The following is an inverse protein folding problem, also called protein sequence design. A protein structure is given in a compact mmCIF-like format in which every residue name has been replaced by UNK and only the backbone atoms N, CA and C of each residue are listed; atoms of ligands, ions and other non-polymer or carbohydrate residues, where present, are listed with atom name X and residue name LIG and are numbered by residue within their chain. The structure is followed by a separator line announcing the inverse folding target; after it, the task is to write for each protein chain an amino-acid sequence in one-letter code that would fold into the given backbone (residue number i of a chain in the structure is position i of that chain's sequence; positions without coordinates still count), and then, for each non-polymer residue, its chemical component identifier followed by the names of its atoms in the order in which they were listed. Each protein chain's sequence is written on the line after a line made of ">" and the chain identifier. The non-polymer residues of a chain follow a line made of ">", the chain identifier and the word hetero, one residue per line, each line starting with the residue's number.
data_IF_462773604040
#
_entry.id   IF_462773604040
#
_cell.length_a   1.000
_cell.length_b   1.000
_cell.length_c   1.000
_cell.angle_alpha   90.00
_cell.angle_beta   90.00
_cell.angle_gamma   90.00
#
_symmetry.space_group_name_H-M   'P 1'
#
loop_
_entity.id
_entity.type
_entity.pdbx_description
1 polymer ?
#
# COMPACT_ATOMS: atom_id res chain seq x y z
N UNK A 1 -0.88 11.31 5.55
CA UNK A 1 0.59 11.13 4.93
C UNK A 1 1.38 10.22 5.70
N UNK A 2 2.16 8.78 5.11
CA UNK A 2 2.56 7.97 5.53
C UNK A 2 3.74 8.33 5.57
N UNK A 3 5.16 8.45 6.47
CA UNK A 3 6.24 8.61 6.97
C UNK A 3 7.14 7.62 5.85
N UNK A 4 7.85 8.87 5.32
CA UNK A 4 8.84 7.68 3.98
C UNK A 4 10.59 7.02 4.83
N UNK A 5 10.10 5.58 4.96
CA UNK A 5 10.92 4.84 5.46
C UNK A 5 12.62 5.22 5.25
N UNK A 6 13.47 5.01 6.06
CA UNK A 6 15.01 5.52 5.55
C UNK A 6 15.53 4.70 4.66
N UNK A 7 14.94 3.52 4.17
CA UNK A 7 15.16 2.65 3.13
C UNK A 7 14.92 3.06 1.92
N UNK A 8 13.52 3.35 1.80
CA UNK A 8 12.52 3.72 0.78
C UNK A 8 13.70 5.33 0.34
N UNK A 9 13.79 6.34 1.32
CA UNK A 9 15.11 7.28 1.01
C UNK A 9 15.97 6.88 0.56
N UNK A 10 16.96 6.11 1.07
CA UNK A 10 17.91 5.41 0.50
C UNK A 10 17.95 5.09 -0.91
N UNK A 11 16.86 4.54 -1.46
CA UNK A 11 16.77 3.79 -2.94
C UNK A 11 16.44 5.20 -3.72
N UNK A 12 16.02 5.81 -3.21
CA UNK A 12 15.82 7.45 -3.86
C UNK A 12 17.30 8.55 -4.20
N UNK A 13 17.82 8.02 -2.61
CA UNK A 13 19.01 8.84 -3.06
C UNK A 13 20.42 8.68 -3.78
N UNK A 14 20.08 7.33 -4.25
CA UNK A 14 21.13 6.91 -5.59
C UNK A 14 20.66 7.11 -6.69
N UNK A 15 19.26 6.91 -7.37
CA UNK A 15 18.82 7.81 -8.41
C UNK A 15 19.47 9.12 -8.78
N UNK A 16 20.21 8.45 -10.13
CA UNK A 16 20.65 10.21 -11.01
C UNK A 16 20.35 11.21 -10.87
N UNK A 17 18.70 10.99 -11.32
CA UNK A 17 18.28 12.49 -11.74
C UNK A 17 17.49 12.54 -10.68
N UNK A 18 16.79 11.76 -9.80
CA UNK A 18 16.58 12.51 -8.52
C UNK A 18 18.22 13.64 -7.73
N UNK A 19 19.13 12.94 -7.69
CA UNK A 19 20.40 13.78 -7.40
C UNK A 19 20.68 14.71 -8.27
N UNK A 20 20.92 14.79 -9.55
CA UNK A 20 20.78 16.01 -10.26
C UNK A 20 19.89 16.67 -10.07
N UNK A 21 18.54 16.37 -10.48
CA UNK A 21 17.49 17.45 -10.05
C UNK A 21 17.74 18.07 -8.85
N UNK A 22 17.71 17.45 -8.17
CA UNK A 22 18.01 18.43 -6.60
C UNK A 22 18.93 19.04 -5.89
N UNK A 23 20.34 18.78 -7.29
CA UNK A 23 21.74 19.44 -7.31
C UNK A 23 21.18 21.19 -7.95
N UNK A 24 20.36 20.83 -9.41
CA UNK A 24 20.15 21.81 -9.99
C UNK A 24 19.03 23.06 -8.80
N UNK A 25 18.35 22.46 -8.23
CA UNK A 25 17.43 23.10 -7.27
C UNK A 25 18.20 23.46 -6.07
N UNK A 26 19.42 23.11 -5.73
CA UNK A 26 19.82 23.45 -4.42
C UNK A 26 21.43 24.34 -5.14
N UNK A 27 21.54 24.25 -5.96
CA UNK A 27 22.55 25.87 -6.44
C UNK A 27 21.62 26.91 -6.93
N UNK A 28 20.61 26.35 -8.12
CA UNK A 28 19.72 27.88 -8.21
C UNK A 28 18.76 28.50 -7.35
N UNK A 29 18.64 28.00 -6.19
CA UNK A 29 18.34 28.34 -4.65
C UNK A 29 19.00 29.58 -4.25
N UNK A 30 20.09 29.52 -4.17
CA UNK A 30 21.68 30.35 -4.22
C UNK A 30 21.43 31.52 -4.75
N UNK A 31 21.05 31.39 -6.11
CA UNK A 31 21.10 32.39 -6.85
C UNK A 31 20.48 33.33 -7.20
N UNK A 32 18.54 32.99 -6.78
CA UNK A 32 17.16 33.33 -7.21
C UNK A 32 17.02 33.77 -5.46
N UNK A 33 16.25 34.89 -5.45
CA UNK A 33 15.87 35.72 -4.18
C UNK A 33 14.77 34.96 -4.05
N UNK A 34 14.08 34.68 -3.19
CA UNK A 34 12.67 33.78 -2.28
C UNK A 34 11.67 34.10 -3.11
N UNK A 35 11.21 35.38 -3.99
CA UNK A 35 10.15 36.18 -4.11
C UNK A 35 10.25 35.56 -5.68
N UNK A 36 11.40 34.88 -6.35
CA UNK A 36 11.47 34.84 -7.45
C UNK A 36 10.98 32.96 -8.40
N UNK A 37 11.06 32.58 -7.11
CA UNK A 37 11.19 30.99 -7.25
C UNK A 37 10.08 30.22 -7.74
N UNK A 38 8.55 30.79 -7.91
CA UNK A 38 7.65 30.67 -8.54
C UNK A 38 7.48 31.04 -10.11
N UNK A 39 8.44 31.47 -10.60
CA UNK A 39 8.61 31.87 -12.30
C UNK A 39 9.99 31.11 -12.99
N UNK A 40 10.90 30.63 -11.93
CA UNK A 40 12.43 30.53 -12.84
C UNK A 40 12.04 29.22 -13.43
N UNK A 41 12.04 29.22 -15.04
CA UNK A 41 11.77 28.50 -15.60
C UNK A 41 12.75 27.05 -15.57
N UNK A 42 14.16 27.11 -14.98
CA UNK A 42 14.85 26.54 -14.88
C UNK A 42 14.27 25.67 -13.57
N UNK A 43 14.20 26.27 -12.23
CA UNK A 43 13.48 25.44 -10.99
C UNK A 43 11.90 24.96 -11.53
N UNK A 44 11.12 25.12 -12.09
CA UNK A 44 10.04 24.77 -12.62
C UNK A 44 10.13 23.32 -13.23
N UNK A 45 11.24 23.45 -14.30
CA UNK A 45 11.60 22.26 -14.91
C UNK A 45 12.26 21.18 -13.83
N UNK A 46 13.29 21.55 -13.50
CA UNK A 46 14.06 20.84 -12.47
C UNK A 46 12.86 19.79 -11.38
N UNK A 47 11.73 20.66 -10.91
CA UNK A 47 11.02 20.00 -9.95
C UNK A 47 10.01 19.39 -10.75
N UNK A 48 9.37 19.72 -11.99
CA UNK A 48 8.84 19.17 -13.11
C UNK A 48 9.51 17.22 -13.45
N UNK A 49 10.87 17.52 -13.38
CA UNK A 49 11.49 16.08 -13.94
C UNK A 49 11.75 15.08 -12.25
N UNK A 50 11.77 15.87 -11.12
CA UNK A 50 11.92 15.48 -9.95
C UNK A 50 10.45 14.38 -9.74
N UNK A 51 9.18 15.43 -9.87
CA UNK A 51 7.74 14.86 -10.08
C UNK A 51 7.54 13.62 -10.93
N UNK A 52 7.79 13.59 -11.97
CA UNK A 52 8.04 12.83 -13.04
C UNK A 52 8.52 11.20 -12.76
N UNK A 53 9.50 11.61 -12.21
CA UNK A 53 10.93 10.52 -11.95
C UNK A 53 10.39 9.52 -10.41
N UNK A 54 10.08 10.41 -9.26
CA UNK A 54 8.77 10.01 -8.34
C UNK A 54 7.73 8.95 -8.61
N UNK A 55 6.85 9.23 -9.72
CA UNK A 55 5.81 9.20 -10.03
C UNK A 55 6.42 7.68 -10.43
N UNK A 56 7.14 7.64 -11.60
CA UNK A 56 7.84 6.57 -12.70
C UNK A 56 8.25 5.51 -11.05
N UNK A 57 9.18 5.81 -10.24
CA UNK A 57 9.55 5.27 -9.61
C UNK A 57 8.56 4.19 -8.29
N UNK A 58 7.45 5.21 -8.34
CA UNK A 58 6.06 4.76 -7.33
C UNK A 58 5.40 3.43 -8.03
N UNK A 59 5.62 3.99 -9.13
CA UNK A 59 4.35 3.27 -10.56
C UNK A 59 5.51 1.56 -9.94
N UNK A 60 6.77 1.69 -10.39
CA UNK A 60 7.53 1.01 -10.69
C UNK A 60 7.54 0.03 -8.94
N UNK A 61 7.48 0.55 -7.82
CA UNK A 61 7.55 0.02 -6.79
C UNK A 61 6.12 -0.58 -6.24
N UNK A 62 4.57 -0.05 -6.82
CA UNK A 62 3.57 -0.32 -7.10
C UNK A 62 3.28 -1.98 -8.02
N UNK A 63 4.05 -2.14 -9.05
CA UNK A 63 4.07 -3.32 -9.68
C UNK A 63 4.28 -4.57 -9.72
N UNK A 64 5.29 -4.40 -8.32
CA UNK A 64 5.90 -5.41 -7.85
C UNK A 64 4.52 -6.11 -6.63
N UNK A 65 3.67 -5.37 -6.42
CA UNK A 65 2.91 -5.43 -5.49
C UNK A 65 1.12 -5.52 -5.69
N UNK A 66 0.63 -6.95 -5.36
CA UNK A 66 -0.73 -7.61 -5.72
C UNK A 66 -1.93 -6.73 -4.68
N UNK A 67 -2.80 -6.50 -5.04
CA UNK A 67 -4.05 -6.26 -4.51
C UNK A 67 -4.87 -7.69 -3.73
N UNK A 68 -5.05 -7.78 -3.08
CA UNK A 68 -5.27 -8.73 -2.17
C UNK A 68 -6.85 -8.94 -1.83
N UNK A 69 -7.92 -9.48 -2.10
CA UNK A 69 -9.04 -9.48 -1.92
C UNK A 69 -9.29 -10.81 -0.66
N UNK A 70 -9.45 -10.74 0.90
CA UNK A 70 -9.94 -11.59 1.76
C UNK A 70 -11.03 -11.76 2.20
N UNK A 71 -11.76 -12.64 2.20
CA UNK A 71 -13.61 -12.61 1.86
C UNK A 71 -13.60 -13.34 3.31
N UNK A 72 -14.72 -13.72 4.06
CA UNK A 72 -14.94 -15.16 4.65
C UNK A 72 -16.32 -15.07 3.70
N UNK A 73 -16.57 -16.44 2.66
CA UNK A 73 -17.93 -17.02 2.87
C UNK A 73 -19.10 -16.98 3.53
N UNK A 74 -19.02 -17.08 4.57
CA UNK A 74 -19.94 -17.53 5.83
C UNK A 74 -20.60 -16.06 6.04
N UNK A 75 -19.49 -14.76 6.05
CA UNK A 75 -19.93 -13.29 6.46
C UNK A 75 -20.24 -11.85 4.91
N UNK A 76 -20.77 -11.08 5.31
CA UNK A 76 -19.92 -10.02 4.41
C UNK A 76 -18.96 -9.14 4.58
N UNK A 77 -17.96 -9.96 5.19
CA UNK A 77 -16.42 -9.39 5.61
C UNK A 77 -15.38 -9.32 4.52
N UNK A 78 -15.05 -8.53 4.01
CA UNK A 78 -14.47 -8.10 2.85
C UNK A 78 -12.91 -7.37 3.12
N UNK A 79 -11.59 -7.58 3.00
CA UNK A 79 -10.83 -6.61 3.42
C UNK A 79 -9.63 -6.89 2.12
N UNK A 80 -9.33 -5.50 1.46
CA UNK A 80 -8.52 -5.43 0.34
C UNK A 80 -7.65 -4.89 0.35
N UNK A 81 -6.33 -5.55 0.86
CA UNK A 81 -4.88 -5.61 1.06
C UNK A 81 -4.22 -5.37 -0.31
N UNK A 82 -3.09 -4.35 -0.49
CA UNK A 82 -2.32 -4.57 -1.47
C UNK A 82 -0.56 -4.76 -0.63
N UNK A 83 -0.47 -5.71 -1.29
CA UNK A 83 1.06 -6.75 -0.31
C UNK A 83 1.91 -6.99 -1.39
N UNK A 84 3.17 -7.58 -1.37
CA UNK A 84 4.20 -7.69 -1.86
C UNK A 84 4.65 -9.20 -0.62
N UNK A 85 4.00 -9.63 -0.06
CA UNK A 85 4.11 -10.81 0.71
C UNK A 85 3.91 -12.06 -0.32
N UNK A 86 4.77 -13.38 -0.55
CA UNK A 86 4.60 -14.60 -0.97
C UNK A 86 3.52 -14.95 -0.93
N UNK A 87 2.89 -15.68 -1.80
CA UNK A 87 1.33 -16.36 -1.66
C UNK A 87 1.20 -17.07 -0.30
N UNK A 88 2.04 -18.21 -0.47
CA UNK A 88 2.56 -19.08 1.02
C UNK A 88 2.14 -18.29 2.65
N UNK A 89 2.80 -16.92 2.48
CA UNK A 89 2.64 -16.10 3.62
C UNK A 89 1.06 -15.62 3.49
N UNK A 90 0.61 -15.37 2.37
CA UNK A 90 -0.90 -15.02 2.61
C UNK A 90 -1.58 -16.11 3.11
N UNK A 91 -1.32 -17.14 3.14
CA UNK A 91 -1.99 -18.70 3.03
C UNK A 91 -1.78 -18.55 4.64
N UNK A 92 -0.64 -18.48 4.78
CA UNK A 92 -0.51 -18.51 6.55
C UNK A 92 -0.91 -17.49 7.35
N UNK A 93 -0.90 -16.27 7.10
CA UNK A 93 -2.31 -15.30 7.38
C UNK A 93 -3.49 -16.14 7.73
N UNK A 94 -4.51 -16.32 6.71
CA UNK A 94 -5.59 -16.86 6.28
C UNK A 94 -5.81 -17.94 7.63
N UNK A 95 -4.93 -19.00 7.46
CA UNK A 95 -5.01 -20.26 8.29
C UNK A 95 -4.71 -19.36 10.14
N UNK A 96 -3.85 -18.44 10.12
CA UNK A 96 -3.84 -17.75 11.44
C UNK A 96 -4.89 -16.98 11.97
N UNK A 97 -5.66 -16.46 10.91
CA UNK A 97 -6.69 -15.43 11.63
C UNK A 97 -7.86 -16.60 11.64
N UNK A 98 -8.42 -17.48 10.72
CA UNK A 98 -8.91 -18.62 11.22
C UNK A 98 -8.87 -19.09 12.43
N UNK A 99 -7.83 -19.88 12.43
CA UNK A 99 -7.34 -20.60 14.06
C UNK A 99 -7.36 -19.62 15.01
N UNK A 100 -7.44 -18.12 15.19
CA UNK A 100 -7.65 -17.54 16.27
C UNK A 100 -8.58 -16.67 15.99
N UNK A 101 -9.88 -16.99 15.17
CA UNK A 101 -11.24 -16.53 15.48
C UNK A 101 -12.10 -15.69 16.24
N UNK A 102 -11.93 -14.03 16.65
CA UNK A 102 -12.51 -13.86 17.90
C UNK A 102 -11.73 -13.63 18.88
N UNK A 103 -10.40 -13.68 18.26
CA UNK A 103 -9.17 -13.31 19.51
C UNK A 103 -8.35 -12.14 18.61
N UNK A 104 -8.92 -11.33 18.45
CA UNK A 104 -8.61 -9.66 17.94
C UNK A 104 -7.06 -9.44 18.35
N UNK A 105 -6.85 -9.37 19.73
CA UNK A 105 -5.70 -9.06 20.25
C UNK A 105 -4.35 -10.41 19.74
N UNK A 106 -4.57 -11.23 19.61
CA UNK A 106 -3.49 -12.29 18.73
C UNK A 106 -3.26 -12.00 17.08
N UNK A 107 -4.81 -11.76 16.13
CA UNK A 107 -4.58 -11.31 15.11
C UNK A 107 -4.00 -10.37 15.03
N UNK A 108 -4.33 -9.37 15.89
CA UNK A 108 -3.99 -7.57 15.36
C UNK A 108 -2.30 -7.74 15.60
N UNK A 109 -1.48 -8.94 16.73
CA UNK A 109 -0.14 -9.04 16.77
C UNK A 109 0.24 -9.39 15.45
N UNK A 110 0.05 -10.74 15.12
CA UNK A 110 0.26 -11.14 13.77
C UNK A 110 0.30 -10.39 12.60
N UNK A 111 -0.73 -9.38 12.30
CA UNK A 111 -0.73 -8.58 11.63
C UNK A 111 0.46 -7.43 11.71
N UNK A 112 1.11 -7.09 13.28
CA UNK A 112 1.92 -6.11 12.95
C UNK A 112 3.20 -7.33 12.83
N UNK A 113 3.40 -8.02 12.83
CA UNK A 113 5.04 -8.80 12.28
C UNK A 113 4.60 -9.08 10.82
N UNK A 114 3.34 -9.37 10.50
CA UNK A 114 3.18 -9.45 9.21
C UNK A 114 3.47 -8.06 8.38
N UNK A 115 2.60 -7.01 8.49
CA UNK A 115 3.37 -5.69 8.47
C UNK A 115 5.01 -5.25 8.55
N UNK A 116 5.59 -5.82 9.07
CA UNK A 116 7.24 -5.74 9.22
C UNK A 116 7.93 -6.53 8.60
N UNK A 117 7.14 -7.70 7.69
CA UNK A 117 8.12 -8.39 6.93
C UNK A 117 7.85 -7.61 5.50
N UNK A 118 6.49 -7.71 5.35
CA UNK A 118 5.71 -7.55 4.37
C UNK A 118 5.11 -6.39 3.99
N UNK A 119 5.28 -5.51 2.77
CA UNK A 119 4.82 -4.14 2.62
C UNK A 119 3.08 -4.77 2.95
N UNK A 120 2.47 -3.90 3.20
CA UNK A 120 0.92 -4.46 3.67
C UNK A 120 0.42 -2.99 3.87
N UNK A 121 -0.76 -2.52 2.81
CA UNK A 121 -1.53 -1.37 3.21
C UNK A 121 -3.06 -2.09 2.77
N UNK A 122 -4.06 -2.26 3.82
CA UNK A 122 -5.14 -1.90 3.94
C UNK A 122 -5.64 -1.04 3.10
N UNK A 123 -6.81 -0.86 1.88
CA UNK A 123 -7.57 -0.14 0.87
C UNK A 123 -8.54 -0.11 1.15
N UNK A 124 -9.38 -1.19 1.55
CA UNK A 124 -10.48 -1.11 1.89
C UNK A 124 -10.61 -2.65 3.35
N UNK A 125 -11.88 -2.05 4.34
CA UNK A 125 -12.17 -3.09 5.27
C UNK A 125 -13.90 -2.53 5.23
N UNK A 126 -14.40 -3.85 5.31
CA UNK A 126 -15.69 -4.16 5.72
C UNK A 126 -16.62 -3.47 6.96
N UNK A 127 -15.48 -3.83 7.53
CA UNK A 127 -16.21 -3.39 9.72
C UNK A 127 -15.73 -1.76 9.57
N UNK A 128 -14.48 -1.22 9.21
CA UNK A 128 -14.34 0.49 9.17
C UNK A 128 -15.00 0.96 8.16
N UNK A 129 -15.63 0.72 7.26
CA UNK A 129 -16.54 1.42 6.15
C UNK A 129 -17.76 1.09 6.23
N UNK A 130 -18.04 2.63 6.67
CA UNK A 130 -19.50 3.25 7.62
C UNK A 130 -20.41 2.95 6.26
N UNK A 131 -20.08 3.23 4.87
CA UNK A 131 -20.74 3.43 4.04
C UNK A 131 -20.99 1.64 3.13
N UNK A 132 -20.51 0.88 3.78
CA UNK A 132 -20.63 -1.05 3.52
C UNK A 132 -22.19 -1.17 3.81
N UNK A 133 -22.61 -0.22 4.74
CA UNK A 133 -24.14 -0.74 5.34
C UNK A 133 -25.67 -0.52 4.32
N UNK A 134 -25.27 -0.98 3.11
CA UNK A 134 -26.49 -1.03 2.38
C UNK A 134 -27.03 -2.52 1.33
N UNK A 135 -27.95 -2.94 1.20
CA UNK A 135 -28.15 -3.65 0.33
C UNK A 135 -28.00 -3.19 -0.58
N UNK A 136 -26.65 -3.75 -1.37
CA UNK A 136 -26.65 -3.11 -3.17
C UNK A 136 -25.11 -3.11 -3.57
N UNK A 137 -24.50 -2.03 -2.18
CA UNK A 137 -23.34 -1.32 -2.60
C UNK A 137 -21.82 -2.38 -1.85
N UNK A 138 -21.93 -3.98 -1.78
CA UNK A 138 -21.15 -4.73 -1.25
C UNK A 138 -20.33 -4.91 -2.46
N UNK A 139 -21.04 -5.38 -4.05
CA UNK A 139 -20.59 -5.51 -5.30
C UNK A 139 -19.70 -4.23 -5.80
N UNK A 140 -20.61 -2.95 -5.75
CA UNK A 140 -20.05 -1.26 -6.22
C UNK A 140 -19.03 -1.64 -5.62
N UNK A 141 -18.58 -1.18 -4.48
CA UNK A 141 -17.83 -0.75 -3.91
C UNK A 141 -15.66 -1.99 -4.08
N UNK A 142 -16.21 -3.11 -3.91
CA UNK A 142 -15.10 -3.99 -4.14
C UNK A 142 -14.59 -3.96 -5.59
N UNK A 143 -15.90 -4.45 -6.61
CA UNK A 143 -15.50 -4.15 -7.77
C UNK A 143 -15.01 -2.50 -8.69
N UNK A 144 -15.62 -1.35 -7.99
CA UNK A 144 -14.55 -0.46 -9.02
C UNK A 144 -12.94 -0.54 -8.02
N UNK A 145 -13.08 -1.00 -6.83
CA UNK A 145 -11.35 -0.98 -6.40
C UNK A 145 -10.64 -2.04 -7.53
N UNK A 146 -11.08 -3.47 -7.36
CA UNK A 146 -10.51 -4.39 -8.09
C UNK A 146 -9.60 -5.27 -7.23
N UNK A 147 -8.95 -6.15 -7.39
CA UNK A 147 -8.08 -6.91 -6.87
C UNK A 147 -7.62 -7.98 -8.21
N UNK A 148 -6.33 -8.35 -7.67
CA UNK A 148 -5.36 -9.19 -8.71
C UNK A 148 -5.84 -10.68 -7.91
N UNK A 149 -6.01 -10.50 -6.45
CA UNK A 149 -5.89 -12.40 -6.41
C UNK A 149 -7.05 -12.38 -5.38
N UNK A 150 -7.80 -13.56 -4.60
CA UNK A 150 -8.79 -13.76 -3.85
C UNK A 150 -8.41 -14.80 -2.67
N UNK A 151 -8.58 -14.40 -1.30
CA UNK A 151 -8.16 -15.52 -0.60
C UNK A 151 -9.42 -15.87 0.31
N UNK A 152 -10.24 -16.91 0.45
CA UNK A 152 -11.54 -16.98 1.19
C UNK A 152 -10.87 -17.74 2.42
N UNK A 153 -11.28 -16.87 3.68
CA UNK A 153 -11.00 -17.71 4.79
C UNK A 153 -11.33 -19.00 5.43
N UNK A 154 -12.49 -18.85 4.21
CA UNK A 154 -13.40 -20.28 4.52
C UNK A 154 -12.54 -21.49 4.38
N UNK A 155 -11.73 -21.58 2.96
CA UNK A 155 -10.59 -22.54 2.29
C UNK A 155 -9.60 -22.45 3.69
N UNK A 156 -9.27 -22.28 4.74
CA UNK A 156 -7.94 -22.66 5.25
C UNK A 156 -9.00 -22.95 6.73
N UNK A 157 -10.08 -23.65 6.92
CA UNK A 157 -10.09 -24.11 7.93
C UNK A 157 -9.43 -25.23 8.84
N UNK A 158 -9.08 -25.09 9.65
CA UNK A 158 -8.17 -26.79 10.21
C UNK A 158 -9.53 -27.91 10.19
N UNK A 159 -8.80 -29.08 9.59
CA UNK A 159 -9.33 -30.44 9.44
C UNK A 159 -10.30 -30.90 11.16
N UNK A 160 -9.49 -30.38 11.83
CA UNK A 160 -9.76 -30.76 13.63
C UNK A 160 -11.53 -30.24 13.69
N UNK A 161 -12.32 -29.28 12.89
CA UNK A 161 -13.68 -28.54 13.21
C UNK A 161 -14.63 -29.34 12.60
N UNK A 162 -14.52 -30.21 11.63
CA UNK A 162 -15.77 -31.12 11.42
C UNK A 162 -16.21 -32.36 11.97
#
# INVERSE_FOLDING_TARGET
>A
MKDVTKEDIQKYVKDKEIVFAAQILALRTKEVSSSAYKGDPIITLAMQRLNDRISELNEKFMSEKRKVLFTDSMSNDAVIMITDAPKGCIEDLCRFVNEFYGETEKINQYYKDFKRDWYTKIIFDSDEDSTFYGFGEYENNVEVIGYDEVYNLSDYVSEEDC
#
